data_IF_722977422239
#
_entry.id   IF_722977422239
#
_cell.length_a   1.000
_cell.length_b   1.000
_cell.length_c   1.000
_cell.angle_alpha   90.00
_cell.angle_beta   90.00
_cell.angle_gamma   90.00
#
_symmetry.space_group_name_H-M   'P 1'
#
loop_
_entity.id
_entity.type
_entity.pdbx_description
1 polymer ?
#
# COMPACT_ATOMS: atom_id res chain seq x y z
N UNK A 1 21.25 14.71 19.07
CA UNK A 1 20.78 13.81 17.72
C UNK A 1 20.35 12.79 18.17
N UNK A 2 20.66 11.77 18.97
CA UNK A 2 20.25 10.22 18.99
C UNK A 2 19.28 9.86 20.27
N UNK A 3 18.66 11.17 20.92
CA UNK A 3 17.56 11.44 22.30
C UNK A 3 16.64 9.88 21.72
N UNK A 4 15.81 10.65 20.59
CA UNK A 4 14.49 9.77 20.27
C UNK A 4 15.22 8.68 19.79
N UNK A 5 15.94 8.18 19.43
CA UNK A 5 16.75 6.43 18.71
C UNK A 5 16.67 6.06 20.15
N UNK A 6 17.79 6.60 21.06
CA UNK A 6 17.70 5.63 22.49
C UNK A 6 16.34 5.40 23.24
N UNK A 7 15.51 6.40 23.57
CA UNK A 7 14.22 6.33 23.78
C UNK A 7 13.32 5.86 23.29
N UNK A 8 12.88 5.19 21.78
CA UNK A 8 12.89 4.49 20.85
C UNK A 8 12.26 3.22 21.36
N UNK A 9 10.54 2.88 21.35
CA UNK A 9 9.83 1.63 21.79
C UNK A 9 9.36 1.00 20.10
N UNK A 10 8.85 -0.37 20.39
CA UNK A 10 8.58 -1.06 19.09
C UNK A 10 6.65 -0.73 19.82
N UNK A 11 6.20 0.01 19.05
CA UNK A 11 4.83 0.39 19.06
C UNK A 11 3.17 -0.49 18.62
N UNK A 12 4.00 -1.31 17.48
CA UNK A 12 2.91 -2.47 16.40
C UNK A 12 2.96 -3.78 17.89
N UNK A 13 2.00 -4.12 17.80
CA UNK A 13 1.89 -5.23 18.42
C UNK A 13 1.59 -6.84 16.89
N UNK A 14 1.68 -7.51 17.20
CA UNK A 14 1.19 -8.81 16.45
C UNK A 14 -0.51 -8.67 15.50
N UNK A 15 -1.25 -8.17 16.76
CA UNK A 15 -2.05 -8.14 16.44
C UNK A 15 -2.94 -7.06 15.12
N UNK A 16 -1.88 -6.28 15.09
CA UNK A 16 -1.97 -4.72 14.01
C UNK A 16 -1.45 -5.47 12.88
N UNK A 17 -0.96 -6.46 12.02
CA UNK A 17 -0.64 -7.29 11.33
C UNK A 17 -1.82 -7.27 10.62
N UNK A 18 -1.38 -7.08 8.83
CA UNK A 18 -2.18 -7.00 8.41
C UNK A 18 -3.68 -5.94 7.80
N UNK A 19 -3.75 -5.44 9.21
CA UNK A 19 -4.76 -4.32 9.31
C UNK A 19 -5.03 -3.07 8.96
N UNK A 20 -5.54 -1.72 8.99
CA UNK A 20 -5.29 -0.47 8.47
C UNK A 20 -4.99 -0.02 9.31
N UNK A 21 -4.22 1.01 9.69
CA UNK A 21 -3.77 2.23 10.60
C UNK A 21 -4.97 3.01 10.66
N UNK A 22 -5.35 3.78 11.90
CA UNK A 22 -5.69 5.05 12.38
C UNK A 22 -5.46 5.82 10.97
N UNK A 23 -4.55 6.31 10.77
CA UNK A 23 -4.45 7.37 9.73
C UNK A 23 -4.49 7.21 7.98
N UNK A 24 -4.84 5.23 7.83
CA UNK A 24 -4.64 5.04 6.47
C UNK A 24 -6.64 4.83 7.03
N UNK A 25 -7.36 4.86 7.50
CA UNK A 25 -9.08 4.90 7.73
C UNK A 25 -8.98 6.53 7.34
N UNK A 26 -8.23 7.77 7.96
CA UNK A 26 -8.10 9.00 7.74
C UNK A 26 -8.17 9.41 6.56
N UNK A 27 -6.83 9.11 5.82
CA UNK A 27 -6.45 9.33 4.38
C UNK A 27 -7.24 9.05 3.41
N UNK A 28 -8.10 7.23 3.95
CA UNK A 28 -9.40 6.86 3.22
C UNK A 28 -10.69 7.38 3.23
N UNK A 29 -11.01 7.90 3.81
CA UNK A 29 -11.94 8.87 4.21
C UNK A 29 -11.53 10.21 3.71
N UNK A 30 -11.00 10.68 3.80
CA UNK A 30 -10.75 11.78 2.64
C UNK A 30 -10.72 11.79 1.54
N UNK A 31 -10.03 10.53 1.02
CA UNK A 31 -10.15 10.63 -0.24
C UNK A 31 -11.78 9.94 -1.00
N UNK A 32 -12.19 9.27 0.09
CA UNK A 32 -14.07 9.52 0.04
C UNK A 32 -14.96 11.13 -0.32
N UNK A 33 -14.03 11.73 0.40
CA UNK A 33 -14.69 13.32 0.69
C UNK A 33 -14.71 13.78 -0.72
N UNK A 34 -13.06 13.85 -1.37
CA UNK A 34 -12.39 13.93 -2.77
C UNK A 34 -13.56 13.75 -3.69
N UNK A 35 -13.53 12.39 -3.77
CA UNK A 35 -14.36 11.82 -4.96
C UNK A 35 -16.23 12.10 -4.93
N UNK A 36 -15.88 12.24 -4.00
CA UNK A 36 -17.78 12.77 -3.74
C UNK A 36 -17.91 14.37 -4.16
N UNK A 37 -16.80 14.94 -3.70
CA UNK A 37 -16.79 16.25 -4.26
C UNK A 37 -16.87 16.41 -5.84
N UNK A 38 -15.75 15.46 -6.26
CA UNK A 38 -15.40 15.22 -8.00
C UNK A 38 -16.48 14.37 -8.66
N UNK A 39 -17.35 13.92 -7.82
CA UNK A 39 -18.06 12.66 -8.66
C UNK A 39 -19.49 12.56 -8.06
N UNK A 40 -20.32 14.03 -7.28
CA UNK A 40 -21.68 14.12 -6.39
C UNK A 40 -22.54 13.02 -7.14
N UNK A 41 -22.88 13.20 -8.69
CA UNK A 41 -23.96 12.34 -8.97
C UNK A 41 -23.65 10.67 -8.97
N UNK A 42 -22.51 10.73 -9.11
CA UNK A 42 -22.13 8.84 -9.19
C UNK A 42 -22.19 8.38 -7.66
N UNK A 43 -22.01 9.40 -6.83
CA UNK A 43 -21.32 8.60 -5.03
C UNK A 43 -22.72 9.31 -4.56
N UNK A 44 -24.39 9.15 -5.04
CA UNK A 44 -25.64 9.97 -4.14
C UNK A 44 -25.83 8.35 -3.68
N UNK A 45 -25.84 8.48 -2.29
CA UNK A 45 -26.04 6.87 -1.50
C UNK A 45 -27.81 6.79 -1.44
N UNK A 46 -28.68 7.97 -1.79
CA UNK A 46 -30.15 8.06 -2.10
C UNK A 46 -30.21 7.92 -3.35
N UNK A 47 -29.63 7.79 -4.41
CA UNK A 47 -29.80 7.05 -5.58
C UNK A 47 -29.23 6.18 -5.99
N UNK A 48 -28.20 5.31 -5.64
CA UNK A 48 -27.56 4.34 -6.24
C UNK A 48 -27.05 3.38 -5.07
N UNK A 49 -27.10 2.51 -5.79
CA UNK A 49 -26.73 1.02 -4.93
C UNK A 49 -25.31 0.23 -5.10
N UNK A 50 -24.50 0.43 -4.25
CA UNK A 50 -22.93 -0.01 -4.50
C UNK A 50 -22.97 -1.11 -4.34
N UNK A 51 -21.98 -1.55 -5.53
CA UNK A 51 -21.31 -3.23 -5.63
C UNK A 51 -19.79 -2.76 -5.02
N UNK A 52 -19.34 -3.50 -4.16
CA UNK A 52 -18.46 -3.05 -3.70
C UNK A 52 -17.04 -4.34 -3.74
N UNK A 53 -16.30 -4.31 -4.60
CA UNK A 53 -15.17 -5.66 -4.83
C UNK A 53 -14.60 -5.33 -3.76
N UNK A 54 -13.96 -6.42 -3.02
CA UNK A 54 -12.64 -6.42 -1.54
C UNK A 54 -12.32 -7.96 -2.03
N UNK A 55 -10.48 -7.49 -1.68
CA UNK A 55 -10.35 -9.16 -1.70
C UNK A 55 -10.23 -9.39 -0.70
N UNK A 56 -9.27 -10.95 -0.75
CA UNK A 56 -9.44 -11.63 1.11
C UNK A 56 -9.39 -10.93 2.24
N UNK A 57 -8.19 -10.14 1.68
CA UNK A 57 -7.38 -9.43 2.97
C UNK A 57 -8.36 -8.72 4.40
N UNK A 58 -7.91 -8.38 5.50
CA UNK A 58 -9.24 -7.58 6.11
C UNK A 58 -8.67 -6.12 5.73
N UNK A 59 -7.46 -5.50 5.36
CA UNK A 59 -7.01 -4.69 5.22
C UNK A 59 -7.78 -3.47 4.00
N UNK A 60 -8.41 -4.74 3.14
CA UNK A 60 -9.03 -4.12 1.99
C UNK A 60 -10.84 -3.85 2.38
N UNK A 61 -10.94 -4.93 3.32
CA UNK A 61 -12.47 -4.87 4.28
C UNK A 61 -12.36 -3.47 4.72
N UNK A 62 -11.58 -3.05 5.68
CA UNK A 62 -11.47 -2.32 6.48
C UNK A 62 -11.65 -0.59 5.58
N UNK A 63 -10.38 -0.69 4.43
CA UNK A 63 -10.16 0.64 3.57
C UNK A 63 -11.66 0.88 3.26
N UNK A 64 -12.49 -0.51 2.49
CA UNK A 64 -13.93 -0.02 1.96
C UNK A 64 -14.42 0.44 2.99
N UNK A 65 -14.35 -0.04 4.32
CA UNK A 65 -15.78 0.04 5.20
C UNK A 65 -14.96 1.81 5.69
N UNK A 66 -13.94 2.35 6.03
CA UNK A 66 -13.67 3.54 5.93
C UNK A 66 -14.30 4.77 4.80
N UNK A 67 -14.01 4.08 3.43
CA UNK A 67 -14.48 4.89 2.71
C UNK A 67 -16.39 5.25 2.61
N UNK A 68 -16.52 3.97 2.87
CA UNK A 68 -18.47 4.00 2.96
C UNK A 68 -18.35 5.10 3.99
N UNK A 69 -18.13 4.50 5.29
CA UNK A 69 -18.81 5.32 6.35
C UNK A 69 -18.13 7.37 6.50
N UNK A 70 -17.38 7.28 5.64
CA UNK A 70 -17.29 8.50 5.03
C UNK A 70 -18.32 9.11 4.13
N UNK A 71 -18.28 8.38 2.95
CA UNK A 71 -19.48 8.70 2.01
C UNK A 71 -20.61 9.03 2.81
N UNK A 72 -21.07 7.95 3.77
CA UNK A 72 -22.68 7.93 4.46
C UNK A 72 -22.41 9.33 5.29
N UNK A 73 -21.31 9.60 6.24
CA UNK A 73 -21.29 10.57 7.05
C UNK A 73 -21.61 12.00 6.56
N UNK A 74 -21.00 12.45 5.52
CA UNK A 74 -21.11 13.59 4.73
C UNK A 74 -22.73 13.49 3.92
N UNK A 75 -23.10 13.06 3.55
CA UNK A 75 -24.11 13.05 2.64
C UNK A 75 -25.12 12.72 3.69
N UNK A 76 -25.01 12.24 5.59
CA UNK A 76 -25.93 12.02 6.22
C UNK A 76 -26.42 13.03 6.85
N UNK A 77 -25.59 13.91 6.91
CA UNK A 77 -25.52 16.12 7.61
C UNK A 77 -26.24 16.39 6.90
N UNK A 78 -26.40 16.34 5.51
CA UNK A 78 -27.37 16.86 4.80
C UNK A 78 -29.22 16.75 4.99
N UNK A 79 -29.08 15.96 5.36
CA UNK A 79 -30.53 15.18 5.43
C UNK A 79 -31.13 15.29 6.49
N UNK A 80 -32.25 16.40 6.83
CA UNK A 80 -32.86 16.66 7.96
C UNK A 80 -34.23 15.28 7.88
N UNK A 81 -33.48 14.43 7.78
CA UNK A 81 -35.13 13.57 7.39
C UNK A 81 -34.89 12.16 7.26
N UNK A 82 -33.41 11.71 7.47
CA UNK A 82 -33.64 10.47 7.26
C UNK A 82 -33.80 9.13 8.88
N UNK A 83 -34.88 8.54 8.00
CA UNK A 83 -35.77 8.01 9.00
C UNK A 83 -34.49 6.72 9.31
N UNK A 84 -33.31 6.11 8.68
CA UNK A 84 -32.96 4.83 8.46
C UNK A 84 -31.20 5.71 9.50
N UNK A 85 -31.39 4.50 10.48
CA UNK A 85 -29.65 4.70 10.43
C UNK A 85 -28.81 4.64 9.49
N UNK A 86 -27.56 4.93 9.82
CA UNK A 86 -26.29 4.90 9.53
C UNK A 86 -25.72 3.19 9.13
N UNK A 87 -26.01 2.57 10.27
CA UNK A 87 -25.79 0.97 9.82
C UNK A 87 -26.70 0.53 8.84
N UNK A 88 -28.06 0.99 8.99
CA UNK A 88 -29.03 0.24 7.80
C UNK A 88 -28.84 0.75 6.62
N UNK A 89 -28.60 2.42 6.49
CA UNK A 89 -27.79 2.39 5.21
C UNK A 89 -26.81 1.49 4.23
N UNK A 90 -25.46 1.62 5.44
CA UNK A 90 -24.48 1.06 5.22
C UNK A 90 -24.84 -0.52 4.54
N UNK A 91 -25.82 -1.44 4.79
CA UNK A 91 -26.10 -2.91 4.88
C UNK A 91 -27.16 -3.00 3.58
N UNK A 92 -28.10 -1.48 3.38
CA UNK A 92 -28.71 -1.65 2.10
C UNK A 92 -28.47 -1.62 0.91
N UNK A 93 -27.58 -0.59 0.78
CA UNK A 93 -27.05 0.27 -0.27
C UNK A 93 -25.55 -0.08 -0.62
N UNK A 94 -24.83 -0.50 0.43
CA UNK A 94 -23.11 -1.31 0.26
C UNK A 94 -23.21 -2.57 0.25
N UNK A 95 -23.25 -3.55 -1.23
CA UNK A 95 -22.82 -5.31 -0.82
C UNK A 95 -21.56 -5.04 -1.35
N UNK A 96 -20.96 -5.59 -0.06
CA UNK A 96 -19.43 -5.69 -0.43
C UNK A 96 -19.12 -7.30 -0.61
N UNK A 97 -18.59 -7.84 -1.36
CA UNK A 97 -18.17 -9.27 -1.98
C UNK A 97 -16.75 -9.33 -2.49
N UNK A 98 -16.25 -10.73 -2.37
CA UNK A 98 -14.66 -10.76 -2.51
C UNK A 98 -14.60 -11.11 -4.26
N UNK A 99 -13.78 -10.44 -4.33
CA UNK A 99 -13.94 -10.63 -6.08
C UNK A 99 -12.29 -10.94 -6.12
N UNK A 100 -11.81 -12.29 -6.28
CA UNK A 100 -10.58 -12.77 -6.44
C UNK A 100 -9.65 -11.90 -8.04
N UNK A 101 -10.27 -11.56 -8.66
CA UNK A 101 -9.72 -10.70 -9.78
C UNK A 101 -8.35 -9.66 -9.04
N UNK A 102 -9.23 -9.12 -7.62
CA UNK A 102 -8.35 -8.38 -7.09
C UNK A 102 -6.63 -8.63 -6.82
N UNK A 103 -6.78 -10.34 -6.83
CA UNK A 103 -5.44 -11.52 -6.30
C UNK A 103 -4.95 -11.78 -7.32
N UNK A 104 -4.99 -11.50 -8.72
CA UNK A 104 -4.03 -12.35 -9.46
C UNK A 104 -2.74 -12.10 -9.44
N UNK A 105 -2.16 -11.08 -8.66
CA UNK A 105 -0.26 -11.29 -8.93
C UNK A 105 0.02 -12.42 -8.15
N UNK A 106 -0.99 -12.69 -6.61
CA UNK A 106 -0.64 -14.00 -6.07
C UNK A 106 -0.91 -15.33 -7.13
N UNK A 107 -1.97 -15.47 -7.44
CA UNK A 107 -2.09 -16.49 -8.60
C UNK A 107 -1.00 -16.80 -9.55
N UNK A 108 -1.00 -15.74 -10.35
CA UNK A 108 0.48 -15.65 -11.34
C UNK A 108 1.66 -15.88 -10.37
N UNK A 109 2.35 -15.50 -9.25
CA UNK A 109 3.08 -15.62 -8.83
C UNK A 109 3.41 -17.28 -8.43
N UNK A 110 2.22 -17.62 -7.35
CA UNK A 110 2.33 -19.54 -7.73
C UNK A 110 2.71 -19.87 -8.64
N UNK A 111 1.46 -19.75 -9.89
CA UNK A 111 2.01 -20.40 -11.53
C UNK A 111 3.22 -20.28 -11.72
N UNK A 112 3.83 -19.22 -11.62
CA UNK A 112 5.46 -19.17 -11.69
C UNK A 112 6.34 -19.90 -10.97
N UNK A 113 6.21 -19.81 -9.67
CA UNK A 113 6.97 -20.59 -9.06
C UNK A 113 6.95 -22.77 -8.88
N UNK A 114 5.07 -22.78 -9.02
CA UNK A 114 5.14 -23.91 -9.11
C UNK A 114 6.04 -24.14 -11.04
N UNK A 115 5.91 -23.36 -12.09
CA UNK A 115 6.81 -24.13 -13.24
C UNK A 115 8.14 -23.92 -13.03
N UNK A 116 8.83 -23.09 -12.04
CA UNK A 116 10.16 -23.21 -11.90
C UNK A 116 10.32 -23.99 -11.31
N UNK A 117 9.72 -24.78 -10.42
CA UNK A 117 9.82 -25.47 -8.76
C UNK A 117 11.30 -24.84 -7.85
N UNK A 118 10.73 -23.76 -8.24
CA UNK A 118 11.81 -22.64 -7.28
C UNK A 118 11.07 -21.06 -6.84
N UNK A 119 12.22 -20.41 -6.15
CA UNK A 119 11.27 -18.95 -5.75
C UNK A 119 11.86 -18.02 -7.24
N UNK A 120 11.56 -17.11 -7.66
CA UNK A 120 11.40 -16.19 -8.56
C UNK A 120 12.82 -15.29 -8.60
N UNK A 121 13.57 -15.71 -9.43
CA UNK A 121 15.44 -15.33 -8.97
C UNK A 121 14.99 -13.89 -9.44
N UNK A 122 15.78 -12.90 -8.29
CA UNK A 122 16.27 -11.75 -8.11
C UNK A 122 16.94 -11.05 -9.94
N UNK A 123 16.51 -10.09 -10.19
CA UNK A 123 17.11 -9.88 -11.23
C UNK A 123 18.50 -9.41 -11.02
N UNK A 124 19.43 -9.93 -12.20
CA UNK A 124 20.67 -10.03 -11.98
C UNK A 124 21.60 -8.63 -12.50
N UNK A 125 20.46 -7.71 -12.95
CA UNK A 125 20.86 -6.39 -13.42
C UNK A 125 20.44 -5.68 -11.69
N UNK A 126 19.79 -6.18 -10.71
CA UNK A 126 19.29 -5.42 -9.84
C UNK A 126 20.46 -5.99 -8.80
N UNK A 127 20.89 -7.27 -8.78
CA UNK A 127 22.18 -7.54 -7.98
C UNK A 127 23.44 -7.21 -8.27
N UNK A 128 23.60 -6.58 -9.43
CA UNK A 128 24.88 -6.14 -10.15
C UNK A 128 24.49 -4.43 -9.84
N UNK A 129 23.04 -4.04 -9.70
CA UNK A 129 23.34 -2.27 -8.96
C UNK A 129 23.65 -1.84 -7.92
N UNK A 130 22.97 -3.28 -7.21
CA UNK A 130 23.56 -3.55 -5.55
C UNK A 130 24.83 -3.80 -5.19
N UNK A 131 25.47 -4.28 -5.83
CA UNK A 131 26.52 -4.10 -5.98
C UNK A 131 27.84 -2.74 -6.56
N UNK A 132 27.32 -2.29 -7.11
CA UNK A 132 27.92 -0.47 -7.65
C UNK A 132 28.58 0.11 -6.41
N UNK A 133 29.62 0.73 -6.90
CA UNK A 133 30.59 1.48 -6.19
C UNK A 133 29.78 2.74 -5.87
N UNK A 134 28.53 3.10 -6.09
CA UNK A 134 27.60 4.35 -5.56
C UNK A 134 26.61 3.93 -4.51
N UNK A 135 26.29 2.32 -4.51
CA UNK A 135 25.82 1.88 -3.03
C UNK A 135 26.60 1.52 -2.03
N UNK A 136 27.70 0.98 -2.54
CA UNK A 136 28.53 0.83 -1.37
C UNK A 136 29.22 1.98 -0.58
N UNK A 137 29.39 3.16 -1.52
CA UNK A 137 30.06 4.55 -1.23
C UNK A 137 28.74 5.07 -0.07
N UNK A 138 27.63 4.59 -0.27
CA UNK A 138 26.80 5.20 0.16
C UNK A 138 26.80 4.51 1.67
N UNK A 139 26.12 3.13 1.41
CA UNK A 139 26.72 2.35 2.76
C UNK A 139 27.82 2.59 3.70
N UNK A 140 29.11 2.96 3.49
CA UNK A 140 30.34 3.41 3.90
C UNK A 140 30.02 5.00 4.66
N UNK A 141 29.66 6.01 4.12
CA UNK A 141 29.06 7.24 3.96
C UNK A 141 27.72 7.38 5.26
N UNK A 142 26.59 6.62 5.32
CA UNK A 142 25.99 5.95 6.05
C UNK A 142 26.57 5.55 7.54
N UNK A 143 27.34 4.62 7.16
CA UNK A 143 28.13 4.39 8.41
C UNK A 143 28.89 5.40 9.63
N UNK A 144 29.79 5.55 8.70
CA UNK A 144 30.23 6.39 9.30
C UNK A 144 29.79 7.86 10.06
N UNK A 145 29.14 8.85 9.68
CA UNK A 145 27.96 9.11 9.81
C UNK A 145 27.10 9.03 10.96
N UNK A 146 26.53 7.58 10.83
CA UNK A 146 25.70 7.08 11.79
C UNK A 146 26.70 6.88 13.22
N UNK A 147 28.01 6.78 13.01
CA UNK A 147 28.62 6.28 14.23
C UNK A 147 29.35 4.89 14.35
N UNK A 148 28.70 4.22 13.52
CA UNK A 148 29.02 2.67 13.10
C UNK A 148 30.48 2.51 12.88
N UNK A 149 31.10 1.30 13.66
CA UNK A 149 32.58 0.97 13.46
C UNK A 149 32.69 -0.16 12.21
N UNK A 150 31.55 -0.53 11.54
CA UNK A 150 31.72 -1.57 10.59
C UNK A 150 30.55 -0.54 9.13
N UNK A 151 30.47 -0.97 7.91
CA UNK A 151 29.69 -0.44 7.00
C UNK A 151 28.40 -1.47 7.27
N UNK A 152 27.25 -0.84 7.16
CA UNK A 152 25.93 -1.51 7.43
C UNK A 152 25.65 -2.23 6.09
N UNK A 153 25.41 -3.16 5.86
CA UNK A 153 24.56 -3.86 4.39
C UNK A 153 23.50 -3.40 3.75
N UNK A 154 23.32 -3.28 2.58
CA UNK A 154 22.32 -2.35 1.52
C UNK A 154 20.95 -3.12 2.41
N UNK A 155 20.85 -4.57 2.48
CA UNK A 155 20.20 -5.06 2.67
C UNK A 155 19.25 -4.46 4.29
N UNK A 156 20.44 -4.28 4.85
CA UNK A 156 19.48 -3.41 6.40
C UNK A 156 19.92 -2.18 6.23
N UNK A 157 19.78 -1.60 5.79
CA UNK A 157 19.95 0.03 5.17
C UNK A 157 18.57 0.06 4.87
N UNK A 158 17.92 -0.75 3.96
CA UNK A 158 16.66 -1.15 3.02
C UNK A 158 16.05 -1.46 4.35
N UNK A 159 15.68 -1.97 5.20
CA UNK A 159 15.30 -2.51 6.88
C UNK A 159 15.43 -1.33 7.45
N UNK A 160 15.63 -0.12 7.27
CA UNK A 160 15.27 0.90 8.25
C UNK A 160 15.06 1.77 7.48
N UNK A 161 15.12 1.82 6.11
CA UNK A 161 14.29 2.84 5.74
C UNK A 161 12.60 2.45 5.82
N UNK A 162 12.46 1.34 5.44
CA UNK A 162 11.33 0.65 5.73
C UNK A 162 10.93 1.19 7.06
N UNK A 163 11.56 0.76 8.29
CA UNK A 163 11.06 1.43 9.69
C UNK A 163 10.32 2.75 9.53
N UNK A 164 11.28 3.45 9.10
CA UNK A 164 10.84 4.82 9.06
C UNK A 164 9.72 5.08 8.21
N UNK A 165 9.23 4.26 6.74
CA UNK A 165 8.18 4.61 6.02
C UNK A 165 6.81 4.32 6.54
N UNK A 166 7.34 2.70 7.58
CA UNK A 166 6.05 2.14 8.13
C UNK A 166 5.43 3.02 9.25
N UNK A 167 6.36 3.56 10.49
CA UNK A 167 6.34 4.48 11.43
C UNK A 167 5.64 5.74 10.66
N UNK A 168 6.07 6.27 9.46
CA UNK A 168 5.81 7.24 9.28
C UNK A 168 4.34 7.29 9.10
N UNK A 169 4.25 6.42 8.18
CA UNK A 169 2.64 6.26 7.86
C UNK A 169 1.17 5.81 8.90
N UNK A 170 1.86 5.65 9.71
CA UNK A 170 1.23 4.98 10.80
C UNK A 170 1.04 6.55 12.11
N UNK A 171 1.78 6.96 12.69
CA UNK A 171 2.38 7.72 13.05
C UNK A 171 2.57 8.88 12.65
N UNK A 172 2.55 9.50 11.93
CA UNK A 172 3.19 10.68 11.12
C UNK A 172 4.70 11.31 11.32
N UNK A 173 5.24 10.17 12.17
CA UNK A 173 7.00 10.79 12.38
C UNK A 173 7.24 9.40 12.75
N UNK A 174 8.72 9.44 12.45
CA UNK A 174 9.63 8.56 12.78
C UNK A 174 11.38 8.81 13.62
N UNK A 175 11.49 8.34 14.41
CA UNK A 175 13.11 8.95 14.42
C UNK A 175 14.12 7.99 13.59
N UNK A 176 13.58 6.42 13.57
CA UNK A 176 14.39 6.24 12.16
C UNK A 176 14.89 6.75 10.46
N UNK A 177 14.08 7.95 10.63
CA UNK A 177 13.92 9.12 9.32
C UNK A 177 15.24 9.97 9.54
N UNK A 178 15.92 9.87 10.95
CA UNK A 178 16.60 10.93 11.36
C UNK A 178 18.07 10.52 10.49
N UNK A 179 18.39 9.21 10.77
CA UNK A 179 19.13 7.93 10.18
C UNK A 179 19.45 8.91 8.96
N UNK A 180 18.72 8.99 7.62
CA UNK A 180 18.93 9.14 6.17
C UNK A 180 19.08 10.64 6.03
N UNK A 181 19.97 10.77 4.88
CA UNK A 181 19.88 12.02 4.95
C UNK A 181 19.00 12.02 3.09
N UNK A 182 18.56 13.17 2.59
CA UNK A 182 17.50 12.79 1.56
C UNK A 182 17.84 12.57 0.17
N UNK A 183 19.78 12.60 0.31
CA UNK A 183 20.03 11.91 -1.04
C UNK A 183 20.56 10.27 -0.96
N UNK A 184 20.53 9.60 0.36
CA UNK A 184 20.13 8.17 0.68
C UNK A 184 18.72 7.95 0.43
N UNK A 185 17.72 8.70 1.13
CA UNK A 185 16.09 8.51 0.64
C UNK A 185 16.57 8.25 -1.03
N UNK A 186 16.49 9.00 -1.52
CA UNK A 186 16.38 9.40 -3.18
C UNK A 186 17.09 8.03 -3.84
N UNK A 187 17.98 7.27 -3.23
CA UNK A 187 18.96 6.77 -3.70
C UNK A 187 18.00 4.72 -3.11
N UNK A 188 17.49 5.05 -1.78
CA UNK A 188 16.58 3.46 -1.48
C UNK A 188 15.81 3.77 -2.29
N UNK A 189 14.80 4.45 -2.28
CA UNK A 189 13.63 4.69 -3.24
C UNK A 189 13.98 4.09 -4.68
N UNK A 190 15.21 4.56 -5.18
CA UNK A 190 15.09 3.85 -6.52
C UNK A 190 15.19 2.85 -6.37
N UNK A 191 16.83 2.08 -5.60
CA UNK A 191 16.37 0.60 -5.48
C UNK A 191 15.28 -0.01 -5.47
N UNK A 192 14.21 0.29 -4.87
CA UNK A 192 12.73 -0.25 -4.58
C UNK A 192 12.22 0.20 -5.82
N UNK A 193 12.18 0.88 -6.42
CA UNK A 193 11.76 1.36 -7.51
C UNK A 193 12.21 0.08 -8.95
N UNK A 194 13.39 0.03 -8.95
CA UNK A 194 13.91 -1.02 -9.93
C UNK A 194 13.86 -2.21 -9.79
N UNK A 195 13.66 -2.77 -8.25
CA UNK A 195 13.19 -3.97 -7.72
C UNK A 195 11.86 -4.55 -8.61
N UNK A 196 10.46 -3.53 -8.35
CA UNK A 196 9.49 -3.39 -8.79
C UNK A 196 9.23 -3.32 -10.04
N UNK A 197 9.93 -2.23 -10.61
CA UNK A 197 9.87 -2.39 -12.21
C UNK A 197 10.60 -3.86 -12.60
N UNK A 198 11.28 -4.17 -12.51
CA UNK A 198 12.11 -5.35 -12.90
C UNK A 198 10.86 -6.68 -12.79
N UNK A 199 10.40 -7.05 -11.72
CA UNK A 199 8.74 -7.60 -11.76
C UNK A 199 7.65 -7.28 -12.21
N UNK A 200 7.04 -6.00 -12.23
CA UNK A 200 6.05 -5.80 -13.26
C UNK A 200 6.36 -5.73 -14.57
N UNK A 201 7.26 -5.36 -15.00
CA UNK A 201 7.47 -4.72 -16.37
C UNK A 201 8.87 -6.41 -17.44
N UNK A 202 9.78 -6.81 -16.78
CA UNK A 202 10.55 -7.98 -16.90
C UNK A 202 9.84 -9.14 -17.01
N UNK A 203 9.18 -9.60 -16.16
CA UNK A 203 8.74 -10.95 -15.78
C UNK A 203 7.80 -11.24 -16.92
N UNK A 204 7.20 -11.94 -17.68
CA UNK A 204 6.28 -12.16 -18.86
C UNK A 204 5.11 -12.25 -18.20
N UNK A 205 4.99 -13.11 -17.36
CA UNK A 205 3.63 -13.89 -16.98
C UNK A 205 3.08 -12.25 -15.87
N UNK A 206 3.74 -11.32 -15.38
CA UNK A 206 3.66 -10.82 -14.21
C UNK A 206 3.21 -9.75 -15.49
N UNK A 207 3.83 -8.95 -16.42
CA UNK A 207 3.37 -8.00 -17.56
C UNK A 207 1.64 -8.59 -17.87
N UNK A 208 1.08 -9.81 -17.94
CA UNK A 208 0.13 -9.81 -18.49
C UNK A 208 -0.76 -10.32 -17.54
N UNK A 209 -0.42 -9.99 -16.06
CA UNK A 209 -1.56 -10.57 -14.99
C UNK A 209 -2.49 -9.89 -14.55
N UNK A 210 -2.23 -8.27 -15.15
CA UNK A 210 -3.73 -7.45 -15.34
C UNK A 210 -4.74 -7.69 -16.84
N UNK A 211 -3.58 -8.67 -17.78
CA UNK A 211 -4.70 -8.44 -18.99
C UNK A 211 -5.51 -10.00 -19.23
N UNK A 212 -4.67 -11.06 -18.16
CA UNK A 212 -5.47 -11.92 -18.71
C UNK A 212 -6.29 -12.69 -17.76
N UNK A 213 -6.28 -11.41 -16.22
CA UNK A 213 -7.20 -11.31 -15.62
C UNK A 213 -8.21 -10.22 -15.87
N UNK A 214 -9.96 -10.54 -16.02
CA UNK A 214 -11.12 -9.94 -15.94
C UNK A 214 -10.96 -8.42 -15.32
N UNK A 215 -9.80 -8.23 -14.46
CA UNK A 215 -9.70 -6.82 -14.02
C UNK A 215 -10.51 -5.40 -14.81
N UNK A 216 -9.43 -5.42 -16.41
CA UNK A 216 -9.21 -4.55 -17.42
C UNK A 216 -10.66 -4.54 -17.77
N UNK A 217 -10.87 -6.33 -18.32
CA UNK A 217 -11.96 -6.34 -19.11
C UNK A 217 -13.12 -6.27 -17.91
N UNK A 218 -13.19 -6.47 -17.00
CA UNK A 218 -14.42 -5.90 -16.30
C UNK A 218 -14.82 -4.81 -16.27
N UNK A 219 -13.51 -4.07 -16.13
CA UNK A 219 -13.48 -2.13 -16.06
C UNK A 219 -14.18 -1.76 -17.14
N UNK A 220 -13.86 -2.38 -18.23
CA UNK A 220 -14.40 -2.29 -19.74
C UNK A 220 -15.67 -2.62 -20.19
N UNK A 221 -16.15 -3.71 -19.74
CA UNK A 221 -17.83 -4.80 -19.46
C UNK A 221 -18.69 -3.23 -19.19
N UNK A 222 -18.18 -2.81 -17.55
CA UNK A 222 -18.63 -2.40 -17.28
C UNK A 222 -19.07 -0.69 -17.28
N UNK A 223 -18.38 -0.02 -18.03
CA UNK A 223 -17.87 1.07 -19.15
C UNK A 223 -18.90 0.95 -19.86
N UNK A 224 -19.08 -0.34 -21.07
CA UNK A 224 -20.15 -0.46 -21.59
C UNK A 224 -21.70 -0.54 -21.20
N UNK A 225 -21.90 0.02 -20.33
CA UNK A 225 -23.23 -0.19 -19.83
C UNK A 225 -23.56 1.50 -19.53
#
# INVERSE_FOLDING_TARGET
MFIHLVTWRFRMLENDDNHVSYTGKLETAQTAEIFYKLFPTLLNINKINFDVGISTKIRTKETADAFIDSLINIQYKDSRRNSKSKNEIKQTKFKKFSKDVLMSHKKCKRFIIDSLGSKIPRSEKFSKLLESKPIKMMAINFSQRNGLNYTIKIESLIMLYKACSYETAIFSTSPWCQLFTQKELKIIEYLLDVDEYHDAYQIKPYRKMACSFSAILDCLINFRK
#
